data_IF_384646173682
#
_entry.id   IF_384646173682
#
_cell.length_a   1.000
_cell.length_b   1.000
_cell.length_c   1.000
_cell.angle_alpha   90.00
_cell.angle_beta   90.00
_cell.angle_gamma   90.00
#
_symmetry.space_group_name_H-M   'P 1'
#
loop_
_entity.id
_entity.type
_entity.pdbx_description
1 polymer ?
#
# COMPACT_ATOMS: atom_id res chain seq x y z
N UNK A 1 -20.73 -9.71 -14.43
CA UNK A 1 -19.62 -8.32 -13.73
C UNK A 1 -18.33 -8.64 -13.86
N UNK A 2 -17.09 -8.06 -14.68
CA UNK A 2 -15.97 -8.05 -15.29
C UNK A 2 -15.16 -8.10 -13.64
N UNK A 3 -14.88 -9.39 -13.04
CA UNK A 3 -14.06 -9.98 -12.00
C UNK A 3 -12.82 -9.28 -12.47
N UNK A 4 -12.42 -9.32 -13.23
CA UNK A 4 -10.71 -8.66 -13.52
C UNK A 4 -10.65 -7.52 -13.71
N UNK A 5 -11.32 -6.32 -14.06
CA UNK A 5 -11.64 -5.33 -14.29
C UNK A 5 -11.53 -4.29 -12.15
N UNK A 6 -12.31 -5.11 -11.71
CA UNK A 6 -12.20 -4.72 -10.36
C UNK A 6 -11.73 -4.99 -9.59
N UNK A 7 -10.77 -6.12 -9.44
CA UNK A 7 -9.36 -6.68 -9.29
C UNK A 7 -8.01 -6.03 -9.49
N UNK A 8 -7.88 -5.64 -11.04
CA UNK A 8 -7.30 -5.09 -11.24
C UNK A 8 -7.35 -3.19 -11.11
N UNK A 9 -7.87 -2.84 -11.05
CA UNK A 9 -8.98 -0.88 -10.44
C UNK A 9 -8.47 -1.32 -8.80
N UNK A 10 -8.78 -2.51 -7.80
CA UNK A 10 -8.32 -2.49 -6.76
C UNK A 10 -6.46 -2.42 -6.31
N UNK A 11 -6.07 -3.71 -7.03
CA UNK A 11 -4.70 -3.54 -7.11
C UNK A 11 -4.13 -1.80 -7.15
N UNK A 12 -4.75 -1.70 -8.67
CA UNK A 12 -4.22 -0.02 -9.02
C UNK A 12 -4.02 1.27 -7.70
N UNK A 13 -5.13 1.00 -7.24
CA UNK A 13 -5.65 1.51 -5.62
C UNK A 13 -4.60 1.37 -4.60
N UNK A 14 -4.40 0.33 -4.11
CA UNK A 14 -3.20 0.36 -3.39
C UNK A 14 -1.87 0.07 -3.97
N UNK A 15 -1.72 0.37 -4.88
CA UNK A 15 -0.53 1.16 -5.25
C UNK A 15 -0.25 2.32 -5.08
N UNK A 16 -1.62 3.38 -5.78
CA UNK A 16 -0.97 4.84 -5.41
C UNK A 16 -1.39 4.67 -3.79
N UNK A 17 -1.86 4.43 -2.87
CA UNK A 17 -1.87 4.51 -1.38
C UNK A 17 -0.51 4.62 -0.80
N UNK A 18 0.48 3.23 -1.69
CA UNK A 18 1.64 2.93 -1.32
C UNK A 18 2.86 4.29 -1.70
N UNK A 19 2.11 4.76 -2.85
CA UNK A 19 2.50 5.76 -3.51
C UNK A 19 2.66 7.07 -2.57
N UNK A 20 1.56 7.35 -2.12
CA UNK A 20 1.32 8.63 -1.22
C UNK A 20 1.80 8.49 -0.29
N UNK A 21 2.11 7.00 0.21
CA UNK A 21 2.40 7.00 1.79
C UNK A 21 4.45 7.19 1.40
N UNK A 22 4.47 6.96 0.82
CA UNK A 22 6.02 7.22 0.42
C UNK A 22 6.30 9.10 0.70
N UNK A 23 5.22 9.23 0.08
CA UNK A 23 5.70 11.03 -0.63
C UNK A 23 4.96 11.57 1.01
N UNK A 24 4.01 11.28 1.94
CA UNK A 24 3.55 11.35 3.03
C UNK A 24 5.31 11.24 4.07
N UNK A 25 6.15 10.00 3.85
CA UNK A 25 7.13 9.82 4.36
C UNK A 25 8.25 10.97 4.75
N UNK A 26 8.35 11.26 3.28
CA UNK A 26 9.25 12.15 2.66
C UNK A 26 8.79 13.52 3.33
N UNK A 27 7.79 13.70 3.53
CA UNK A 27 7.36 14.97 4.48
C UNK A 27 7.34 15.07 6.01
N UNK A 28 6.96 14.01 6.15
CA UNK A 28 7.35 13.61 7.83
C UNK A 28 8.76 14.00 8.53
N UNK A 29 9.74 13.43 6.81
CA UNK A 29 11.51 13.14 7.37
C UNK A 29 11.83 14.62 7.48
N UNK A 30 11.29 15.89 7.69
CA UNK A 30 11.55 17.35 7.28
C UNK A 30 11.35 17.75 9.39
N UNK A 31 10.14 16.95 9.18
CA UNK A 31 9.71 17.53 10.86
C UNK A 31 10.79 16.37 12.15
N UNK A 32 10.92 15.25 11.64
CA UNK A 32 12.00 14.91 12.34
C UNK A 32 13.31 15.13 12.41
N UNK A 33 13.82 15.79 11.23
CA UNK A 33 15.32 16.79 11.35
C UNK A 33 14.99 17.91 12.92
N UNK A 34 13.90 17.96 13.10
CA UNK A 34 14.06 18.72 14.31
C UNK A 34 13.67 18.48 15.88
N UNK A 35 12.74 17.30 15.38
CA UNK A 35 12.18 16.81 17.06
C UNK A 35 12.72 15.06 17.03
N UNK A 36 14.43 14.90 16.82
CA UNK A 36 14.80 13.84 16.91
C UNK A 36 14.29 12.00 16.03
N UNK A 37 15.34 12.17 15.55
CA UNK A 37 14.87 10.34 14.43
C UNK A 37 15.91 9.49 15.10
N UNK A 38 15.33 8.40 14.66
CA UNK A 38 16.33 6.77 15.46
C UNK A 38 17.56 6.89 14.67
N UNK A 39 18.60 6.80 15.25
CA UNK A 39 20.04 7.39 14.58
C UNK A 39 20.50 5.69 14.00
N UNK A 40 19.65 4.49 14.41
CA UNK A 40 19.79 3.08 13.43
C UNK A 40 19.55 2.92 12.20
N UNK A 41 17.54 3.79 12.19
CA UNK A 41 17.37 3.39 11.15
C UNK A 41 17.52 4.56 10.15
N UNK A 42 17.94 6.14 10.69
CA UNK A 42 17.95 6.94 9.17
C UNK A 42 16.49 7.37 9.61
N UNK A 43 16.21 9.12 9.09
CA UNK A 43 14.96 9.82 9.64
C UNK A 43 14.24 9.65 8.15
N UNK A 44 14.24 8.97 6.90
CA UNK A 44 13.40 8.28 6.30
C UNK A 44 12.85 7.09 6.61
N UNK A 45 13.63 6.18 7.36
CA UNK A 45 12.89 5.09 7.56
C UNK A 45 11.97 5.25 9.02
N UNK A 46 12.94 6.28 10.10
CA UNK A 46 12.01 6.31 10.59
C UNK A 46 10.64 6.76 10.60
N UNK A 47 10.68 7.95 9.87
CA UNK A 47 9.59 8.72 9.49
C UNK A 47 8.54 7.52 8.63
N UNK A 48 8.88 6.47 7.79
CA UNK A 48 8.41 5.38 7.09
C UNK A 48 7.53 4.94 8.41
N UNK A 49 8.34 4.31 9.64
CA UNK A 49 7.68 3.09 10.70
C UNK A 49 6.92 3.76 11.44
N UNK A 50 6.55 5.37 11.42
CA UNK A 50 5.66 6.34 12.72
C UNK A 50 4.47 6.49 11.69
N UNK A 51 4.53 6.43 10.14
CA UNK A 51 3.71 6.58 9.39
C UNK A 51 2.71 5.31 8.73
N UNK A 52 3.77 4.66 8.75
CA UNK A 52 3.47 3.41 8.09
C UNK A 52 2.02 2.43 8.63
N UNK A 53 1.77 2.25 9.72
CA UNK A 53 0.95 1.52 10.76
C UNK A 53 -0.44 1.38 9.68
N UNK A 54 -0.99 2.28 9.31
CA UNK A 54 -2.64 2.48 8.87
C UNK A 54 -2.38 2.31 7.25
N UNK A 55 -1.41 3.13 6.55
CA UNK A 55 -1.18 2.71 5.10
C UNK A 55 -1.10 1.16 4.90
N UNK A 56 -0.20 0.92 5.18
CA UNK A 56 0.36 -0.86 4.99
C UNK A 56 -0.95 -1.17 5.21
N UNK A 57 -1.43 -0.96 6.57
CA UNK A 57 -2.94 -2.12 6.66
C UNK A 57 -3.92 -2.12 5.49
N UNK A 58 -4.00 -1.06 4.79
CA UNK A 58 -4.75 -1.12 3.92
C UNK A 58 -4.17 -1.50 2.56
N UNK A 59 -3.27 -1.33 2.39
CA UNK A 59 -2.65 -1.99 1.41
C UNK A 59 -2.47 -3.50 1.39
N UNK A 60 -2.09 -3.88 2.48
CA UNK A 60 -2.72 -5.44 2.43
C UNK A 60 -4.05 -5.48 2.12
N UNK A 61 -5.05 -5.38 2.84
CA UNK A 61 -6.39 -5.61 2.25
C UNK A 61 -6.72 -5.21 1.32
N UNK A 62 -6.22 -4.69 0.70
CA UNK A 62 -7.11 -4.19 -1.08
C UNK A 62 -5.87 -5.17 -1.93
N UNK A 63 -4.91 -5.55 -1.30
CA UNK A 63 -4.17 -6.71 -2.25
C UNK A 63 -4.70 -7.82 -2.16
N UNK A 64 -5.16 -8.38 -0.73
CA UNK A 64 -5.76 -9.53 -0.92
C UNK A 64 -7.03 -9.78 -1.64
N UNK A 65 -7.43 -8.60 -1.50
CA UNK A 65 -9.47 -8.31 -2.14
C UNK A 65 -8.79 -8.31 -3.89
N UNK A 66 -7.67 -7.65 -3.85
CA UNK A 66 -7.75 -7.47 -5.65
C UNK A 66 -7.60 -8.79 -6.47
N UNK A 67 -6.27 -9.40 -5.61
CA UNK A 67 -5.75 -11.03 -5.50
C UNK A 67 -6.99 -11.36 -5.74
N UNK A 68 -7.94 -11.66 -5.14
CA UNK A 68 -9.18 -12.83 -4.46
C UNK A 68 -9.72 -12.91 -5.62
N UNK A 69 -10.46 -11.84 -6.06
CA UNK A 69 -11.07 -11.15 -7.06
C UNK A 69 -10.48 -11.60 -8.48
N UNK A 70 -9.03 -11.82 -8.77
CA UNK A 70 -7.89 -12.10 -10.18
C UNK A 70 -8.55 -13.61 -10.19
N UNK A 71 -8.05 -14.77 -8.84
CA UNK A 71 -8.47 -15.91 -8.99
C UNK A 71 -10.09 -16.48 -9.23
N UNK A 72 -10.99 -15.72 -8.68
CA UNK A 72 -11.75 -16.52 -9.05
C UNK A 72 -12.25 -16.04 -10.72
N UNK A 73 -11.81 -15.22 -11.26
CA UNK A 73 -12.17 -14.69 -12.41
C UNK A 73 -11.82 -15.74 -13.09
N UNK A 74 -9.91 -16.13 -12.72
CA UNK A 74 -9.32 -17.18 -13.72
C UNK A 74 -10.14 -18.87 -13.51
N UNK A 75 -10.60 -19.30 -12.64
CA UNK A 75 -11.09 -20.50 -11.79
C UNK A 75 -12.47 -20.22 -12.92
N UNK A 76 -13.40 -19.34 -12.75
CA UNK A 76 -14.74 -19.20 -13.71
C UNK A 76 -14.55 -19.23 -15.15
N UNK A 77 -13.15 -18.64 -15.69
CA UNK A 77 -13.04 -18.72 -16.98
C UNK A 77 -12.68 -19.89 -17.43
N UNK A 78 -12.26 -20.83 -16.68
CA UNK A 78 -11.48 -22.62 -16.87
C UNK A 78 -12.64 -23.24 -16.59
N UNK A 79 -14.11 -23.09 -15.53
CA UNK A 79 -14.95 -23.92 -15.74
C UNK A 79 -16.32 -23.27 -17.03
N UNK A 80 -15.90 -22.44 -18.41
CA UNK A 80 -16.69 -22.15 -19.17
C UNK A 80 -15.91 -22.86 -20.01
#
# INVERSE_FOLDING_TARGET
MNYSKLGLSILFISVLIYCTHIISASIYSYTLLESSWNQNLGIFNTALEEISIIPNFIIIIFILIGISLLIINFINNKNR
#
